data_IF_032281569331
#
_entry.id   IF_032281569331
#
_cell.length_a   1.000
_cell.length_b   1.000
_cell.length_c   1.000
_cell.angle_alpha   90.00
_cell.angle_beta   90.00
_cell.angle_gamma   90.00
#
_symmetry.space_group_name_H-M   'P 1'
#
loop_
_entity.id
_entity.type
_entity.pdbx_description
1 polymer ?
#
# COMPACT_ATOMS: atom_id res chain seq x y z
N UNK A 1 0.39 -49.51 -29.83
CA UNK A 1 1.39 -48.91 -28.26
C UNK A 1 2.57 -48.07 -28.99
N UNK A 2 2.52 -47.65 -29.84
CA UNK A 2 3.52 -46.42 -30.72
C UNK A 2 2.79 -45.13 -30.31
N UNK A 3 1.94 -45.26 -30.59
CA UNK A 3 0.51 -44.34 -30.35
C UNK A 3 0.04 -43.81 -29.74
N UNK A 4 -0.36 -44.33 -28.45
CA UNK A 4 -0.67 -44.31 -26.87
C UNK A 4 0.23 -43.78 -25.89
N UNK A 5 1.70 -44.12 -26.65
CA UNK A 5 3.06 -43.43 -26.02
C UNK A 5 2.93 -41.74 -26.18
N UNK A 6 3.09 -41.48 -27.41
CA UNK A 6 2.90 -40.00 -28.21
C UNK A 6 1.41 -39.31 -27.33
N UNK A 7 0.14 -39.53 -27.20
CA UNK A 7 -0.57 -38.97 -26.65
C UNK A 7 -0.33 -38.74 -24.97
N UNK A 8 0.37 -39.77 -24.20
CA UNK A 8 1.07 -39.63 -22.67
C UNK A 8 1.87 -38.43 -22.67
N UNK A 9 3.00 -38.17 -24.00
CA UNK A 9 3.93 -37.14 -24.01
C UNK A 9 3.01 -35.92 -24.12
N UNK A 10 2.58 -35.54 -24.75
CA UNK A 10 1.80 -34.43 -25.50
C UNK A 10 0.56 -33.71 -24.55
N UNK A 11 -0.02 -35.02 -23.49
CA UNK A 11 -0.79 -34.82 -22.33
C UNK A 11 0.30 -34.31 -21.10
N UNK A 12 1.38 -34.14 -20.57
CA UNK A 12 2.50 -34.53 -20.20
C UNK A 12 3.21 -33.04 -20.26
N UNK A 13 2.84 -32.42 -21.25
CA UNK A 13 3.37 -30.97 -22.29
C UNK A 13 2.27 -29.95 -21.97
N UNK A 14 1.00 -30.01 -21.48
CA UNK A 14 0.32 -29.40 -21.95
C UNK A 14 -0.12 -28.60 -19.90
N UNK A 15 0.70 -29.18 -19.23
CA UNK A 15 0.88 -29.05 -17.44
C UNK A 15 2.24 -27.95 -17.36
N UNK A 16 2.42 -27.48 -18.44
CA UNK A 16 3.60 -26.14 -18.58
C UNK A 16 2.34 -25.05 -18.30
N UNK A 17 1.58 -25.11 -17.15
CA UNK A 17 0.97 -24.11 -16.37
C UNK A 17 1.85 -22.69 -16.50
N UNK A 18 1.65 -21.86 -17.29
CA UNK A 18 2.46 -20.67 -17.13
C UNK A 18 2.84 -19.89 -15.71
N UNK A 19 3.51 -20.59 -15.10
CA UNK A 19 4.12 -20.00 -14.07
C UNK A 19 4.44 -18.48 -14.15
N UNK A 20 3.69 -17.39 -13.65
CA UNK A 20 3.82 -15.89 -13.88
C UNK A 20 5.02 -15.87 -12.79
N UNK A 21 6.32 -14.94 -13.53
CA UNK A 21 7.34 -14.06 -12.97
C UNK A 21 7.30 -12.92 -12.03
N UNK A 22 7.35 -13.67 -10.68
CA UNK A 22 6.76 -12.49 -9.72
C UNK A 22 7.88 -11.19 -10.09
N UNK A 23 8.81 -11.00 -10.30
CA UNK A 23 9.69 -9.69 -10.48
C UNK A 23 9.52 -9.27 -11.82
N UNK A 24 9.02 -9.88 -12.56
CA UNK A 24 9.33 -9.30 -14.24
C UNK A 24 7.72 -7.96 -14.53
N UNK A 25 8.48 -7.25 -14.17
CA UNK A 25 7.76 -6.03 -14.41
C UNK A 25 8.24 -4.82 -16.15
N UNK A 26 6.84 -4.36 -16.77
CA UNK A 26 7.46 -3.50 -17.67
C UNK A 26 8.27 -2.55 -17.15
N UNK A 27 8.22 -2.00 -16.11
CA UNK A 27 8.92 -0.60 -15.08
C UNK A 27 9.79 -1.22 -14.96
N UNK A 28 10.76 -2.32 -15.26
CA UNK A 28 11.96 -2.90 -14.80
C UNK A 28 12.69 -3.11 -16.26
N UNK A 29 13.51 -2.60 -16.89
CA UNK A 29 14.38 -2.37 -18.09
C UNK A 29 15.66 -2.93 -17.73
N UNK A 30 16.37 -2.81 -16.72
CA UNK A 30 17.70 -3.52 -16.15
C UNK A 30 17.81 -3.16 -15.17
N UNK A 31 18.24 -4.29 -14.32
CA UNK A 31 18.51 -4.64 -12.94
C UNK A 31 19.58 -3.75 -12.12
N UNK A 32 20.04 -2.52 -12.61
CA UNK A 32 21.02 -1.67 -12.17
C UNK A 32 20.45 -0.70 -10.88
N UNK A 33 21.11 -0.52 -9.33
CA UNK A 33 20.54 -0.14 -8.71
C UNK A 33 19.62 -0.61 -8.04
N UNK A 34 19.21 -1.88 -8.67
CA UNK A 34 17.57 -2.86 -7.83
C UNK A 34 17.90 -2.97 -5.94
N UNK A 35 17.20 -3.34 -5.87
CA UNK A 35 16.79 -3.99 -3.59
C UNK A 35 15.56 -4.53 -4.16
N UNK A 36 15.43 -6.06 -4.01
CA UNK A 36 14.60 -6.79 -3.21
C UNK A 36 14.67 -6.79 -1.62
N UNK A 37 13.64 -6.38 -1.25
CA UNK A 37 13.45 -6.41 0.52
C UNK A 37 12.60 -6.85 0.95
N UNK A 38 12.40 -8.23 1.20
CA UNK A 38 11.36 -8.65 2.17
C UNK A 38 11.39 -8.00 3.59
N UNK A 39 10.34 -7.64 4.13
CA UNK A 39 10.38 -7.36 5.36
C UNK A 39 9.12 -7.33 6.02
N UNK A 40 8.56 -7.37 7.19
CA UNK A 40 7.62 -7.20 8.14
C UNK A 40 7.48 -6.07 8.02
N UNK A 41 6.23 -6.01 8.27
CA UNK A 41 5.49 -4.32 8.04
C UNK A 41 5.48 -3.46 9.54
N UNK A 42 5.58 -1.95 9.62
CA UNK A 42 6.44 -1.09 10.55
C UNK A 42 4.83 -1.44 11.87
N UNK A 43 3.83 -1.58 11.62
CA UNK A 43 2.74 -1.53 12.76
C UNK A 43 2.43 -3.23 13.19
N UNK A 44 3.20 -4.48 12.74
CA UNK A 44 3.43 -5.69 13.88
C UNK A 44 4.07 -5.46 14.69
N UNK A 45 4.12 -5.15 15.45
CA UNK A 45 4.48 -4.68 17.24
C UNK A 45 5.45 -6.06 17.52
N UNK A 46 4.72 -7.32 17.05
CA UNK A 46 4.99 -8.35 17.53
C UNK A 46 5.86 -9.01 16.81
N UNK A 47 6.50 -8.10 15.92
CA UNK A 47 7.33 -8.35 14.86
C UNK A 47 7.40 -10.18 14.39
N UNK A 48 6.42 -10.49 14.12
CA UNK A 48 6.28 -11.78 13.85
C UNK A 48 6.59 -12.63 12.55
N UNK A 49 7.04 -12.05 11.78
CA UNK A 49 8.20 -12.13 10.09
C UNK A 49 9.02 -11.62 10.61
N UNK A 50 10.02 -10.93 11.48
CA UNK A 50 11.17 -10.33 11.56
C UNK A 50 12.46 -11.48 10.77
N UNK A 51 12.13 -12.58 11.34
CA UNK A 51 12.51 -13.69 10.72
C UNK A 51 12.80 -14.17 9.40
N UNK A 52 12.32 -13.89 8.29
CA UNK A 52 11.99 -13.41 7.43
C UNK A 52 13.01 -12.33 6.24
N UNK A 53 12.77 -11.47 7.36
CA UNK A 53 13.70 -10.41 6.71
C UNK A 53 14.77 -10.26 5.62
N UNK A 54 14.96 -9.69 4.98
CA UNK A 54 16.24 -9.81 3.91
C UNK A 54 16.23 -8.71 2.58
N UNK A 55 18.10 -8.43 2.36
CA UNK A 55 17.97 -7.20 1.81
C UNK A 55 18.69 -8.31 0.44
N UNK A 56 18.56 -7.76 -0.82
CA UNK A 56 19.40 -8.56 -1.80
C UNK A 56 19.58 -7.08 -2.78
N UNK A 57 21.37 -6.54 -2.60
CA UNK A 57 21.66 -5.76 -3.63
C UNK A 57 22.66 -5.93 -4.50
N UNK A 58 23.06 -7.51 -4.77
CA UNK A 58 23.80 -8.23 -5.54
C UNK A 58 22.89 -8.37 -7.39
N UNK A 59 23.63 -7.62 -8.27
CA UNK A 59 23.01 -7.95 -9.34
C UNK A 59 22.59 -9.23 -9.80
N UNK A 60 23.89 -9.99 -9.99
CA UNK A 60 23.64 -11.47 -10.14
C UNK A 60 22.35 -12.45 -9.42
N UNK A 61 22.29 -12.04 -8.24
CA UNK A 61 21.72 -12.54 -7.74
C UNK A 61 20.13 -12.00 -8.30
N UNK A 62 19.71 -10.55 -8.01
CA UNK A 62 19.00 -10.21 -8.71
C UNK A 62 18.40 -10.96 -9.68
N UNK A 63 19.15 -10.34 -10.68
CA UNK A 63 18.99 -11.91 -12.25
C UNK A 63 18.44 -12.61 -12.14
N UNK A 64 19.01 -13.41 -11.15
CA UNK A 64 18.19 -14.81 -10.86
C UNK A 64 17.18 -15.07 -10.54
N UNK A 65 16.97 -14.21 -9.74
CA UNK A 65 15.63 -14.47 -9.22
C UNK A 65 14.31 -13.80 -9.82
N UNK A 66 14.38 -12.84 -10.89
CA UNK A 66 14.03 -12.25 -11.80
C UNK A 66 13.18 -13.61 -12.96
N UNK A 67 14.44 -14.34 -13.07
CA UNK A 67 14.09 -15.22 -14.24
C UNK A 67 13.69 -16.76 -13.01
N UNK A 68 14.04 -17.17 -11.88
CA UNK A 68 13.47 -18.07 -11.07
C UNK A 68 12.05 -17.95 -10.23
N UNK A 69 12.34 -16.74 -9.78
CA UNK A 69 10.55 -16.43 -9.10
C UNK A 69 9.24 -16.36 -9.39
N UNK A 70 8.04 -17.54 -9.51
CA UNK A 70 7.14 -17.65 -9.75
C UNK A 70 6.16 -17.68 -8.52
N UNK A 71 4.92 -17.33 -9.53
CA UNK A 71 3.76 -17.12 -8.46
C UNK A 71 2.56 -18.37 -9.46
N UNK A 72 1.54 -19.20 -8.71
CA UNK A 72 1.35 -19.63 -8.88
C UNK A 72 -0.53 -19.77 -9.22
N UNK A 73 -1.71 -20.90 -9.33
CA UNK A 73 -2.84 -20.50 -9.83
C UNK A 73 -3.37 -19.78 -8.64
N UNK A 74 -4.34 -19.38 -8.77
CA UNK A 74 -5.35 -18.87 -7.63
C UNK A 74 -5.80 -19.54 -6.41
N UNK A 75 -5.99 -18.87 -5.22
CA UNK A 75 -6.02 -19.43 -4.19
C UNK A 75 -7.85 -19.08 -3.38
N UNK A 76 -8.07 -19.36 -2.57
CA UNK A 76 -8.86 -18.48 -1.31
C UNK A 76 -8.67 -17.20 -1.30
N UNK A 77 -9.46 -16.20 -1.44
CA UNK A 77 -9.06 -14.79 -0.56
C UNK A 77 -8.71 -15.37 0.88
N UNK A 78 -7.66 -14.72 1.17
CA UNK A 78 -7.22 -14.86 2.92
C UNK A 78 -6.21 -13.70 2.73
N UNK A 79 -6.12 -13.37 3.71
CA UNK A 79 -5.29 -12.32 3.86
C UNK A 79 -4.61 -11.97 5.67
N UNK A 80 -3.83 -12.18 5.39
CA UNK A 80 -3.31 -11.77 7.18
C UNK A 80 -3.07 -10.27 7.61
N UNK A 81 -3.54 -9.87 8.97
CA UNK A 81 -3.45 -8.56 8.95
C UNK A 81 -1.70 -7.81 9.18
N UNK A 82 -0.46 -9.18 9.71
CA UNK A 82 0.69 -8.74 9.85
C UNK A 82 1.55 -9.12 8.49
N UNK A 83 0.56 -9.05 7.02
CA UNK A 83 1.50 -9.49 5.83
C UNK A 83 2.99 -9.34 5.95
N UNK A 84 3.72 -10.13 5.72
CA UNK A 84 4.82 -9.85 5.12
C UNK A 84 4.87 -9.14 3.54
N UNK A 85 6.31 -8.23 3.18
CA UNK A 85 6.13 -7.55 2.21
C UNK A 85 7.43 -8.01 1.00
N UNK A 86 7.69 -8.87 -0.23
CA UNK A 86 8.34 -8.11 -0.66
C UNK A 86 8.14 -7.10 -1.44
N UNK A 87 8.91 -5.88 -1.77
CA UNK A 87 9.72 -4.70 -2.34
C UNK A 87 10.38 -4.66 -3.03
N UNK A 88 10.50 -4.10 -4.45
CA UNK A 88 11.32 -3.85 -5.10
C UNK A 88 11.15 -2.42 -5.67
N UNK A 89 12.54 -2.00 -5.89
CA UNK A 89 12.70 -0.58 -5.44
C UNK A 89 14.27 -0.60 -6.78
N UNK A 90 14.06 0.83 -7.09
CA UNK A 90 15.35 1.17 -8.07
C UNK A 90 15.58 2.29 -7.77
N UNK A 91 16.87 2.58 -7.50
CA UNK A 91 17.84 3.56 -7.06
C UNK A 91 16.71 3.95 -5.89
N UNK A 92 16.82 3.44 -4.93
CA UNK A 92 16.06 3.23 -3.80
C UNK A 92 13.89 3.33 -3.77
N UNK A 93 13.75 4.18 -4.81
CA UNK A 93 12.04 4.24 -4.91
C UNK A 93 11.50 3.13 -5.03
N UNK A 94 10.40 2.88 -4.35
CA UNK A 94 9.08 1.42 -5.01
C UNK A 94 8.77 1.50 -6.20
N UNK A 95 9.07 0.45 -6.76
CA UNK A 95 8.46 0.11 -7.97
C UNK A 95 7.49 -0.40 -7.93
N UNK A 96 7.45 -1.76 -7.03
CA UNK A 96 6.50 -2.96 -7.18
C UNK A 96 6.45 -3.19 -5.55
N UNK A 97 5.71 -3.65 -4.81
CA UNK A 97 5.01 -4.11 -3.65
C UNK A 97 4.06 -5.42 -3.86
N UNK A 98 4.76 -6.45 -2.80
CA UNK A 98 3.88 -7.38 -2.90
C UNK A 98 3.81 -7.83 -1.18
N UNK A 99 2.11 -8.21 -1.17
CA UNK A 99 1.83 -8.58 0.08
C UNK A 99 1.99 -10.45 -0.12
N UNK A 100 2.70 -10.72 1.02
CA UNK A 100 2.97 -12.25 1.42
C UNK A 100 2.24 -12.65 2.52
N UNK A 101 1.38 -13.75 3.14
CA UNK A 101 1.08 -14.29 4.20
C UNK A 101 1.78 -15.59 4.15
N UNK A 102 2.85 -15.18 5.21
CA UNK A 102 3.48 -16.86 5.30
C UNK A 102 2.61 -17.78 6.03
N UNK A 103 1.73 -17.75 6.13
CA UNK A 103 0.79 -18.66 7.42
C UNK A 103 0.28 -19.69 6.18
N UNK A 104 -0.27 -18.83 5.26
CA UNK A 104 -1.45 -19.53 4.30
C UNK A 104 -0.47 -19.77 2.98
N UNK A 105 0.90 -19.43 2.95
CA UNK A 105 1.84 -20.04 1.76
C UNK A 105 0.95 -19.00 0.55
N UNK A 106 0.77 -17.84 0.93
CA UNK A 106 -0.08 -16.96 -0.19
C UNK A 106 0.84 -15.45 -0.64
N UNK A 107 0.58 -15.48 -1.95
CA UNK A 107 0.39 -13.73 -2.45
C UNK A 107 -0.40 -12.85 -2.70
N UNK A 108 -0.56 -11.80 -2.50
CA UNK A 108 -1.17 -11.11 -3.06
C UNK A 108 -1.07 -10.44 -4.12
N UNK A 109 -1.67 -10.58 -5.40
CA UNK A 109 -1.33 -10.02 -6.67
C UNK A 109 -2.73 -9.65 -7.28
N UNK A 110 -2.67 -8.11 -7.61
CA UNK A 110 -4.09 -7.23 -8.02
C UNK A 110 -4.94 -7.91 -7.48
N UNK A 111 -5.12 -8.19 -5.62
CA UNK A 111 -6.37 -7.91 -5.05
C UNK A 111 -6.40 -9.46 -4.99
N UNK A 112 -5.87 -10.34 -5.60
CA UNK A 112 -6.55 -12.40 -5.73
C UNK A 112 -5.34 -12.70 -4.92
N UNK A 113 -5.38 -13.67 -3.96
CA UNK A 113 -4.70 -14.63 -3.38
C UNK A 113 -3.88 -15.51 -4.40
N UNK A 114 -2.96 -15.80 -4.39
CA UNK A 114 -2.14 -16.47 -5.44
C UNK A 114 -1.22 -17.83 -4.61
N UNK A 115 -1.04 -18.78 -4.79
CA UNK A 115 -0.34 -19.97 -4.14
C UNK A 115 1.46 -18.81 -4.41
N UNK A 116 2.24 -19.01 -3.77
CA UNK A 116 3.70 -18.85 -3.26
C UNK A 116 4.42 -19.33 -2.73
N UNK A 117 5.43 -20.03 -3.35
CA UNK A 117 6.61 -20.57 -1.84
C UNK A 117 7.39 -20.09 -0.80
N UNK A 118 6.80 -19.82 -0.02
CA UNK A 118 7.43 -19.38 1.01
C UNK A 118 8.80 -19.88 1.47
N UNK A 119 9.30 -21.23 1.02
CA UNK A 119 10.86 -21.50 1.24
C UNK A 119 11.57 -21.10 0.73
N UNK A 120 11.45 -20.29 -0.55
CA UNK A 120 11.92 -18.50 -1.37
C UNK A 120 12.61 -18.00 0.01
N UNK A 121 11.10 -17.86 0.44
CA UNK A 121 11.56 -16.11 1.44
C UNK A 121 12.55 -16.67 2.74
N UNK A 122 11.97 -18.15 2.71
CA UNK A 122 13.01 -18.36 3.90
C UNK A 122 14.27 -18.75 3.97
N UNK A 123 14.80 -19.43 2.89
CA UNK A 123 16.39 -19.47 2.34
C UNK A 123 16.98 -18.25 2.06
N UNK A 124 16.20 -17.41 1.32
CA UNK A 124 16.76 -15.64 0.70
C UNK A 124 17.03 -15.26 2.68
N UNK A 125 16.30 -15.34 3.50
CA UNK A 125 16.17 -14.66 4.83
C UNK A 125 17.79 -15.33 5.32
N UNK A 126 17.61 -16.81 5.12
CA UNK A 126 19.06 -17.13 5.98
C UNK A 126 20.34 -16.67 5.41
N UNK A 127 20.25 -15.93 3.99
CA UNK A 127 21.17 -16.00 3.12
C UNK A 127 21.74 -14.54 3.54
N UNK A 128 20.50 -13.67 3.33
CA UNK A 128 20.72 -11.94 2.94
C UNK A 128 19.95 -11.14 4.35
N UNK A 129 19.60 -12.02 5.35
CA UNK A 129 18.86 -11.40 6.78
C UNK A 129 19.66 -10.39 7.07
N UNK A 130 18.74 -9.04 7.09
CA UNK A 130 18.94 -7.57 8.12
C UNK A 130 18.17 -7.40 8.83
N UNK A 131 18.46 -6.36 9.59
CA UNK A 131 17.60 -5.52 9.67
C UNK A 131 17.34 -4.30 9.62
N UNK A 132 15.91 -3.73 10.05
CA UNK A 132 15.97 -2.25 9.41
C UNK A 132 15.24 -1.79 10.50
N UNK A 133 15.07 -0.06 10.50
CA UNK A 133 14.51 1.24 11.29
C UNK A 133 13.92 1.66 10.21
N UNK A 134 13.09 2.41 11.14
CA UNK A 134 11.99 3.35 10.24
C UNK A 134 11.67 4.62 11.64
N UNK A 135 11.42 5.77 10.48
CA UNK A 135 11.38 7.43 11.55
C UNK A 135 10.44 7.87 10.44
N UNK A 136 9.21 8.85 11.11
CA UNK A 136 8.57 10.03 10.09
C UNK A 136 9.02 11.10 10.82
N UNK A 137 9.07 11.72 9.53
CA UNK A 137 9.40 13.16 9.48
C UNK A 137 8.18 13.85 8.68
N UNK A 138 8.18 15.21 9.72
CA UNK A 138 6.91 16.07 8.93
C UNK A 138 7.23 17.19 8.08
N UNK A 139 6.86 17.25 6.75
CA UNK A 139 7.50 18.35 5.88
C UNK A 139 6.22 19.42 5.78
N UNK A 140 6.52 20.81 5.52
CA UNK A 140 5.57 21.75 5.62
C UNK A 140 5.01 22.10 4.26
N UNK A 141 5.61 21.44 3.09
CA UNK A 141 5.26 21.23 1.56
C UNK A 141 5.53 20.44 0.94
N UNK A 142 5.58 19.93 -0.45
CA UNK A 142 5.80 19.07 -1.45
C UNK A 142 7.70 19.72 -1.69
N UNK A 143 8.14 20.53 -1.99
CA UNK A 143 8.88 21.55 -1.92
C UNK A 143 9.75 21.07 -1.13
N UNK A 144 9.75 21.40 0.32
CA UNK A 144 10.58 20.89 1.40
C UNK A 144 11.18 19.31 1.51
N UNK A 145 9.94 18.06 1.61
CA UNK A 145 9.97 17.01 1.06
C UNK A 145 10.74 16.38 -0.21
N UNK A 146 10.84 17.27 -1.52
CA UNK A 146 11.36 16.75 -2.58
C UNK A 146 12.96 16.76 -2.55
N UNK A 147 13.61 18.12 -2.15
CA UNK A 147 14.54 18.36 -1.44
C UNK A 147 15.23 17.15 -0.64
N UNK A 148 14.86 16.81 0.69
CA UNK A 148 14.69 15.96 1.02
C UNK A 148 14.68 14.63 1.07
N UNK A 149 13.89 14.12 0.00
CA UNK A 149 13.73 12.57 -0.36
C UNK A 149 15.08 12.97 -1.36
N UNK A 150 15.32 13.86 -2.67
CA UNK A 150 16.60 13.79 -2.81
C UNK A 150 18.01 13.41 -2.78
N UNK A 151 18.23 14.08 -1.45
CA UNK A 151 19.33 13.68 -0.52
C UNK A 151 19.06 12.23 0.06
N UNK A 152 18.49 11.94 1.04
CA UNK A 152 17.67 10.54 1.41
C UNK A 152 17.91 9.52 0.87
N UNK A 153 17.94 9.28 -0.46
CA UNK A 153 17.64 8.43 -1.68
C UNK A 153 18.87 8.16 -1.93
N UNK A 154 19.90 9.19 -2.36
CA UNK A 154 21.35 8.97 -2.17
C UNK A 154 22.15 7.97 -1.14
N UNK A 155 22.30 7.76 0.02
CA UNK A 155 22.29 7.14 1.36
C UNK A 155 22.18 6.12 1.29
N UNK A 156 23.56 5.10 1.52
CA UNK A 156 23.56 3.94 1.31
C UNK A 156 22.43 3.11 2.20
N UNK A 157 22.52 3.36 3.08
CA UNK A 157 21.54 2.78 4.69
C UNK A 157 20.45 3.25 4.37
N UNK A 158 19.86 4.16 3.41
CA UNK A 158 18.24 4.19 3.01
C UNK A 158 17.45 3.34 2.32
N UNK A 159 16.70 2.47 2.75
CA UNK A 159 15.64 1.19 1.80
C UNK A 159 14.70 2.00 0.95
N UNK A 160 13.73 2.66 1.52
CA UNK A 160 12.99 3.49 0.70
C UNK A 160 12.22 4.68 1.21
N UNK A 161 11.35 5.66 0.93
CA UNK A 161 10.41 6.66 1.69
C UNK A 161 9.19 6.27 0.96
N UNK A 162 8.49 6.22 2.10
CA UNK A 162 6.91 6.57 1.52
C UNK A 162 6.50 7.60 1.68
N UNK A 163 6.03 8.59 0.47
CA UNK A 163 5.56 9.85 0.18
C UNK A 163 4.75 10.46 0.92
N UNK A 164 4.63 11.86 1.88
CA UNK A 164 3.28 12.28 1.95
C UNK A 164 2.57 12.56 1.21
N UNK A 165 0.95 12.52 1.48
CA UNK A 165 0.03 13.04 0.30
C UNK A 165 -0.25 14.61 0.83
N UNK A 166 0.07 15.10 -0.56
CA UNK A 166 0.08 16.69 -0.15
C UNK A 166 -0.86 16.85 -1.29
N UNK A 167 -2.16 16.27 -1.21
CA UNK A 167 -3.23 16.60 -1.59
C UNK A 167 -4.68 17.37 -1.34
N UNK A 168 -4.47 17.37 0.01
CA UNK A 168 -5.09 18.54 1.09
C UNK A 168 -4.93 18.96 1.81
N UNK A 169 -4.73 20.70 2.31
CA UNK A 169 -4.63 21.36 3.23
C UNK A 169 -4.78 21.20 4.58
N UNK A 170 -6.17 20.21 4.88
CA UNK A 170 -6.70 19.75 5.85
C UNK A 170 -7.70 19.14 5.64
N UNK A 171 -8.50 19.41 6.73
CA UNK A 171 -9.89 18.83 7.48
C UNK A 171 -10.91 19.26 8.30
N UNK A 172 -12.09 18.95 7.81
CA UNK A 172 -13.02 19.43 8.92
C UNK A 172 -13.96 18.09 9.11
N UNK A 173 -14.65 18.12 10.44
CA UNK A 173 -15.70 17.16 10.18
C UNK A 173 -17.38 17.67 10.38
N UNK A 174 -18.34 17.36 9.61
CA UNK A 174 -19.80 17.86 9.96
C UNK A 174 -20.78 16.51 10.34
N UNK A 175 -21.10 16.65 11.26
CA UNK A 175 -22.60 15.60 12.03
C UNK A 175 -23.96 16.18 12.00
N UNK A 176 -24.15 14.98 11.21
CA UNK A 176 -25.28 14.88 10.74
C UNK A 176 -26.49 13.88 11.94
N UNK A 177 -27.71 14.50 11.82
CA UNK A 177 -28.41 13.22 12.30
C UNK A 177 -28.78 12.94 11.64
N UNK A 178 -29.11 11.49 12.04
CA UNK A 178 -29.83 10.26 11.22
C UNK A 178 -31.28 11.07 11.06
N UNK A 179 -31.89 10.84 10.00
CA UNK A 179 -33.43 11.22 9.89
C UNK A 179 -33.52 10.28 8.48
N UNK A 180 -34.79 10.97 7.63
CA UNK A 180 -35.63 10.72 6.29
C UNK A 180 -34.50 10.95 5.28
N UNK A 181 -34.18 12.35 5.40
CA UNK A 181 -33.17 13.42 4.88
C UNK A 181 -31.75 12.44 4.46
N UNK A 182 -31.07 11.91 5.34
CA UNK A 182 -29.79 11.38 6.10
C UNK A 182 -30.11 9.92 6.63
N UNK A 183 -30.39 9.20 5.81
CA UNK A 183 -30.58 7.74 6.58
C UNK A 183 -29.65 6.98 6.34
N UNK A 184 -28.18 7.69 5.16
CA UNK A 184 -26.95 6.78 5.28
C UNK A 184 -25.98 7.56 4.98
N UNK A 185 -24.71 7.50 5.18
CA UNK A 185 -23.87 8.91 4.89
C UNK A 185 -23.44 8.24 3.51
N UNK A 186 -23.92 7.83 2.64
CA UNK A 186 -23.84 7.77 0.75
C UNK A 186 -24.84 9.21 0.58
N UNK A 187 -26.00 9.25 1.82
CA UNK A 187 -27.00 10.18 0.99
C UNK A 187 -26.47 11.95 1.29
N UNK A 188 -26.00 11.68 2.91
CA UNK A 188 -24.66 12.91 3.10
C UNK A 188 -23.82 13.34 1.98
N UNK A 189 -23.17 12.40 1.25
CA UNK A 189 -22.29 12.64 0.26
C UNK A 189 -22.98 13.21 -1.11
N UNK A 190 -23.79 12.26 -0.86
CA UNK A 190 -24.58 12.69 -2.62
C UNK A 190 -25.19 14.58 -2.35
N UNK A 191 -25.64 14.56 -0.74
CA UNK A 191 -26.30 16.07 -0.79
C UNK A 191 -24.88 17.12 -0.57
N UNK A 192 -24.01 16.85 -0.19
CA UNK A 192 -23.07 17.77 0.28
C UNK A 192 -22.15 18.17 -1.11
N UNK A 193 -21.54 17.18 -1.96
CA UNK A 193 -20.79 17.22 -2.96
C UNK A 193 -21.19 17.83 -4.37
N UNK A 194 -22.18 18.46 -4.59
CA UNK A 194 -22.54 19.43 -5.87
C UNK A 194 -22.39 20.61 -5.08
N UNK A 195 -22.66 20.89 -3.33
CA UNK A 195 -22.28 22.00 -2.94
C UNK A 195 -20.51 22.49 -2.89
N UNK A 196 -20.14 21.32 -2.65
CA UNK A 196 -18.54 21.21 -2.57
C UNK A 196 -17.60 21.81 -3.70
N UNK A 197 -18.40 20.90 -4.74
CA UNK A 197 -17.56 21.48 -6.07
C UNK A 197 -18.13 22.52 -7.30
N UNK A 198 -19.00 23.00 -6.48
CA UNK A 198 -19.36 24.92 -6.67
C UNK A 198 -18.49 25.86 -6.02
N UNK A 199 -18.38 25.14 -4.85
CA UNK A 199 -16.86 26.04 -3.82
C UNK A 199 -15.88 25.58 -4.45
N UNK A 200 -14.94 24.83 -4.42
CA UNK A 200 -13.57 24.12 -4.92
C UNK A 200 -13.18 24.45 -6.32
N UNK A 201 -14.45 24.21 -7.01
CA UNK A 201 -14.05 24.12 -8.50
C UNK A 201 -13.70 23.65 -8.85
N UNK A 202 -11.98 23.67 -9.18
CA UNK A 202 -10.99 22.69 -9.91
C UNK A 202 -9.80 22.18 -8.62
N UNK A 203 -10.10 22.15 -7.53
CA UNK A 203 -9.33 21.97 -5.98
C UNK A 203 -9.79 20.37 -5.99
N UNK A 204 -9.16 20.14 -5.58
CA UNK A 204 -9.24 18.38 -4.94
C UNK A 204 -9.93 18.54 -3.70
N UNK A 205 -11.13 17.75 -3.36
CA UNK A 205 -11.51 17.35 -2.17
C UNK A 205 -12.18 16.09 -1.93
N UNK A 206 -12.21 15.44 -0.69
CA UNK A 206 -12.68 13.92 -0.67
C UNK A 206 -14.01 14.55 0.22
N UNK A 207 -15.08 13.65 0.85
CA UNK A 207 -15.84 13.19 1.62
C UNK A 207 -15.73 11.73 2.16
N UNK A 208 -15.63 11.71 3.21
CA UNK A 208 -15.56 9.83 4.06
C UNK A 208 -15.93 10.27 5.28
N UNK A 209 -16.73 9.26 5.25
CA UNK A 209 -17.25 8.50 6.91
C UNK A 209 -16.49 8.49 8.03
N UNK A 210 -16.65 9.23 8.76
CA UNK A 210 -15.45 8.63 10.13
C UNK A 210 -16.15 7.22 10.61
N UNK A 211 -15.52 5.91 10.47
CA UNK A 211 -15.87 4.84 11.05
C UNK A 211 -15.17 4.65 12.46
N UNK A 212 -15.23 4.95 13.57
CA UNK A 212 -14.94 4.92 14.64
C UNK A 212 -15.45 4.31 15.93
N UNK A 213 -14.81 4.07 17.39
CA UNK A 213 -15.67 3.26 17.77
C UNK A 213 -17.31 4.29 18.47
N UNK A 214 -16.81 6.03 18.65
CA UNK A 214 -17.84 6.70 18.88
C UNK A 214 -19.02 6.43 18.18
N UNK A 215 -18.84 6.69 17.03
CA UNK A 215 -20.10 6.29 15.27
C UNK A 215 -20.32 5.02 15.69
N UNK A 216 -19.77 3.59 15.78
CA UNK A 216 -20.22 2.97 16.13
C UNK A 216 -21.20 2.47 17.00
N UNK A 217 -21.20 3.28 18.10
CA UNK A 217 -21.90 3.45 19.49
C UNK A 217 -23.05 4.42 19.74
N UNK A 218 -22.29 5.42 18.73
CA UNK A 218 -24.01 6.48 18.63
C UNK A 218 -24.24 6.12 17.03
N UNK A 219 -25.68 5.80 17.03
CA UNK A 219 -26.53 5.05 15.57
C UNK A 219 -27.07 6.20 15.15
N UNK A 220 -27.50 7.51 15.70
CA UNK A 220 -28.33 8.26 15.66
C UNK A 220 -27.87 9.11 14.95
N UNK A 221 -26.50 9.44 14.60
CA UNK A 221 -25.69 10.52 13.65
C UNK A 221 -24.70 9.70 12.85
N UNK A 222 -24.33 10.31 12.20
CA UNK A 222 -23.15 10.26 11.63
C UNK A 222 -22.19 11.04 11.24
N UNK A 223 -21.02 11.03 11.30
CA UNK A 223 -19.97 12.07 11.39
C UNK A 223 -19.20 12.00 9.90
N UNK A 224 -19.15 12.71 9.51
CA UNK A 224 -18.63 13.03 8.02
C UNK A 224 -17.07 13.88 8.14
N UNK A 225 -16.02 13.60 7.58
CA UNK A 225 -14.91 14.10 7.12
C UNK A 225 -15.22 14.78 5.98
N UNK A 226 -14.61 16.21 5.99
CA UNK A 226 -14.22 16.45 4.61
C UNK A 226 -13.03 17.25 4.54
N UNK A 227 -11.92 16.76 3.64
CA UNK A 227 -10.81 17.13 3.21
C UNK A 227 -11.07 18.51 2.07
N UNK A 228 -10.26 18.85 1.79
CA UNK A 228 -10.04 19.95 0.72
C UNK A 228 -8.96 21.26 1.47
N UNK A 229 -9.05 22.52 0.67
CA UNK A 229 -8.51 23.72 0.53
C UNK A 229 -9.08 24.20 1.95
N UNK A 230 -8.40 25.45 2.98
CA UNK A 230 -9.11 25.81 3.72
C UNK A 230 -9.70 27.12 3.35
N UNK A 231 -10.09 27.37 2.14
CA UNK A 231 -11.33 28.53 1.79
C UNK A 231 -12.97 27.60 2.13
N UNK A 232 -12.78 26.00 1.26
CA UNK A 232 -13.73 24.87 1.70
C UNK A 232 -14.35 25.30 3.38
N UNK A 233 -13.66 25.24 4.27
CA UNK A 233 -13.82 25.22 5.24
C UNK A 233 -14.81 26.37 5.83
N UNK A 234 -14.23 27.72 4.79
CA UNK A 234 -14.83 29.37 5.25
C UNK A 234 -16.19 29.06 4.74
N UNK A 235 -16.48 28.66 3.25
CA UNK A 235 -17.05 29.00 2.71
C UNK A 235 -18.32 27.91 2.37
N UNK A 236 -17.99 26.70 2.96
CA UNK A 236 -19.40 26.07 3.31
C UNK A 236 -20.12 26.17 4.02
N UNK A 237 -21.56 26.25 4.01
CA UNK A 237 -22.20 27.23 4.73
C UNK A 237 -23.28 25.88 5.17
N UNK A 238 -23.07 24.62 5.87
CA UNK A 238 -24.10 23.88 6.15
C UNK A 238 -25.00 23.96 7.18
N UNK A 239 -26.36 23.77 7.20
CA UNK A 239 -27.37 24.30 8.32
C UNK A 239 -27.65 22.93 9.06
N UNK A 240 -27.98 22.04 8.41
CA UNK A 240 -28.58 20.54 8.72
C UNK A 240 -27.10 19.81 9.29
N UNK A 241 -26.00 20.19 9.73
CA UNK A 241 -24.92 19.19 10.58
C UNK A 241 -24.16 20.49 11.65
N UNK A 242 -23.70 19.89 12.90
CA UNK A 242 -22.97 20.50 13.55
C UNK A 242 -21.28 20.96 12.82
N UNK A 243 -21.00 21.57 12.73
CA UNK A 243 -19.53 21.86 12.27
C UNK A 243 -18.37 21.78 13.21
N UNK A 244 -17.52 20.72 13.12
CA UNK A 244 -16.21 20.76 13.71
C UNK A 244 -15.68 21.95 13.13
N UNK A 245 -14.20 22.26 14.10
CA UNK A 245 -12.97 23.21 13.66
C UNK A 245 -11.93 22.66 12.44
N UNK A 246 -11.06 23.43 12.15
CA UNK A 246 -10.34 23.07 11.23
C UNK A 246 -9.67 22.02 11.49
N UNK A 247 -8.48 21.46 10.84
CA UNK A 247 -7.71 20.30 11.51
C UNK A 247 -6.72 20.80 10.12
N UNK A 248 -5.67 21.43 10.38
CA UNK A 248 -4.55 21.36 9.19
C UNK A 248 -4.12 19.85 8.92
N UNK A 249 -3.64 19.91 7.12
CA UNK A 249 -2.79 18.64 7.54
C UNK A 249 -1.57 18.50 7.46
N UNK A 250 -0.99 17.24 8.24
CA UNK A 250 0.19 16.69 8.35
C UNK A 250 0.82 16.37 7.56
N UNK A 251 2.35 16.47 6.74
CA UNK A 251 2.52 15.92 5.75
C UNK A 251 3.68 15.29 6.16
N UNK A 252 3.62 13.82 6.84
CA UNK A 252 4.46 13.18 7.36
C UNK A 252 5.00 12.02 6.55
N UNK A 253 6.11 12.15 6.05
CA UNK A 253 6.82 11.01 5.32
C UNK A 253 6.97 9.82 6.19
N UNK A 254 7.54 8.31 6.14
CA UNK A 254 8.15 7.45 6.73
C UNK A 254 8.91 6.86 5.83
N UNK A 255 10.24 7.32 6.33
CA UNK A 255 11.77 6.40 5.66
C UNK A 255 12.07 5.27 6.76
N UNK A 256 12.61 4.27 6.03
CA UNK A 256 13.14 2.87 6.37
C UNK A 256 14.52 3.09 6.28
N UNK A 257 15.35 2.55 6.89
CA UNK A 257 16.82 2.48 6.80
C UNK A 257 16.89 1.11 7.40
N UNK A 258 18.30 0.16 6.59
CA UNK A 258 19.13 -0.74 6.81
C UNK A 258 20.00 -0.05 8.45
N UNK A 259 19.44 -0.85 9.64
CA UNK A 259 20.20 -0.55 11.14
C UNK A 259 21.22 -1.45 10.82
#
# INVERSE_FOLDING_TARGET
MKKTILFIILALSQIVHGQNKLFKSDNLTDTDSVKIIGMYPKWDKNKSYEKYNFLITDKKVIDSLIESVEYAEPTKNISEQNNFSIILTKGNKVINRWSISPKFTNININGSSRQFDISIVDNLSKKYFFKYIWYEKEFKNEKEFSKFNAEILKQEKTLYVNKPIFVYEGSFELQFPKNETFPHPKAIDEYLRPQIEKIVKEKKFSISYKLDEFNMKNRDQYTITVEGPYFLFTDLKEKNSKKGKWVPAKFIATVYEKE
#
